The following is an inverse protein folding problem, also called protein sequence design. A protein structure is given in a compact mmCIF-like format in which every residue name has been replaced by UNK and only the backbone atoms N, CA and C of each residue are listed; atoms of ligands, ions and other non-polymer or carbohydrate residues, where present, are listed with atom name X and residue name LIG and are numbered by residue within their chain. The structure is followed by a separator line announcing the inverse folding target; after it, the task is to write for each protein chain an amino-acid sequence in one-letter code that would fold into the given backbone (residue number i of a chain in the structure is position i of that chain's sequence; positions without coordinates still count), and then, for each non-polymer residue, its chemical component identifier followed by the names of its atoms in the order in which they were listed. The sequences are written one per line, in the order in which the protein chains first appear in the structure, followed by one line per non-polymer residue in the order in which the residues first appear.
data_IF_932586299241
#
_entry.id   IF_932586299241
#
_cell.length_a   1.000
_cell.length_b   1.000
_cell.length_c   1.000
_cell.angle_alpha   90.00
_cell.angle_beta   90.00
_cell.angle_gamma   90.00
#
_symmetry.space_group_name_H-M   'P 1'
#
loop_
_entity.id
_entity.type
_entity.pdbx_description
1 polymer ?
#
# COMPACT_ATOMS: atom_id res chain seq x y z
N UNK A 1 -20.26 -19.42 22.87
CA UNK A 1 -20.03 -18.28 21.74
C UNK A 1 -18.90 -17.35 21.67
N UNK A 2 -18.07 -17.69 20.66
CA UNK A 2 -16.57 -16.70 21.09
C UNK A 2 -16.84 -16.03 20.13
N UNK A 3 -16.79 -14.65 20.82
CA UNK A 3 -16.45 -13.31 20.28
C UNK A 3 -15.40 -13.05 19.68
N UNK A 4 -15.37 -12.90 18.56
CA UNK A 4 -14.58 -12.98 17.27
C UNK A 4 -14.12 -11.49 17.66
N UNK A 5 -12.88 -11.03 18.44
CA UNK A 5 -11.86 -9.60 18.45
C UNK A 5 -11.72 -9.44 16.70
N UNK A 6 -12.11 -8.20 16.63
CA UNK A 6 -11.92 -7.38 15.38
C UNK A 6 -10.21 -7.65 15.51
N UNK A 7 -9.57 -8.17 15.33
CA UNK A 7 -7.87 -8.14 15.83
C UNK A 7 -7.14 -7.37 14.12
N UNK A 8 -6.10 -6.44 14.48
CA UNK A 8 -5.42 -5.59 12.90
C UNK A 8 -4.63 -6.77 12.46
N UNK A 9 -4.46 -6.77 11.02
CA UNK A 9 -4.00 -7.62 10.39
C UNK A 9 -2.78 -6.49 9.37
N UNK A 10 -1.56 -7.06 9.72
CA UNK A 10 -0.57 -6.47 9.39
C UNK A 10 -0.11 -7.21 8.04
N UNK A 11 -0.25 -6.74 6.71
CA UNK A 11 0.21 -7.29 5.14
C UNK A 11 1.54 -6.57 5.04
N UNK A 12 2.34 -7.22 4.56
CA UNK A 12 3.85 -6.81 4.24
C UNK A 12 3.03 -6.79 2.66
N UNK A 13 3.62 -6.02 1.54
CA UNK A 13 3.52 -5.62 0.30
C UNK A 13 4.74 -5.41 -0.05
N UNK A 14 4.86 -5.82 -1.40
CA UNK A 14 6.06 -5.20 -2.18
C UNK A 14 5.34 -5.24 -3.72
N UNK A 15 6.01 -3.67 -4.26
CA UNK A 15 4.91 -3.02 -5.07
C UNK A 15 5.42 -1.97 -6.31
N UNK A 16 4.58 -1.33 -6.91
CA UNK A 16 4.99 0.13 -7.77
C UNK A 16 4.21 1.35 -7.08
N UNK A 17 4.45 2.41 -6.76
CA UNK A 17 3.81 3.33 -6.52
C UNK A 17 3.90 4.22 -8.00
N UNK A 18 2.11 4.74 -8.52
CA UNK A 18 2.02 5.12 -9.70
C UNK A 18 0.96 6.76 -9.00
N UNK A 19 1.04 7.87 -9.92
CA UNK A 19 0.50 9.09 -9.16
C UNK A 19 -0.87 8.92 -10.65
N UNK A 20 -2.10 8.63 -10.20
CA UNK A 20 -3.27 8.59 -11.28
C UNK A 20 -4.15 10.11 -11.03
N UNK A 21 -4.59 10.36 -12.15
CA UNK A 21 -5.51 11.32 -12.26
C UNK A 21 -7.20 10.69 -12.31
N UNK A 22 -7.56 11.30 -10.95
CA UNK A 22 -9.13 10.93 -11.00
C UNK A 22 -9.85 11.84 -10.45
N UNK A 23 -11.30 12.33 -11.84
CA UNK A 23 -11.82 13.66 -11.68
C UNK A 23 -10.81 14.85 -11.50
N UNK A 24 -9.84 15.49 -12.10
CA UNK A 24 -8.85 15.71 -11.99
C UNK A 24 -8.04 16.56 -10.73
N UNK A 25 -8.26 15.52 -10.03
CA UNK A 25 -7.46 15.49 -8.88
C UNK A 25 -5.79 14.18 -9.00
N UNK A 26 -4.86 14.33 -8.19
CA UNK A 26 -3.94 13.55 -8.13
C UNK A 26 -4.44 12.37 -6.97
N UNK A 27 -4.19 11.24 -7.41
CA UNK A 27 -4.38 9.78 -6.34
C UNK A 27 -2.68 9.25 -6.72
N UNK A 28 -2.85 8.75 -5.48
CA UNK A 28 -1.66 7.61 -5.61
C UNK A 28 -2.42 6.21 -5.84
N UNK A 29 -1.75 5.25 -6.50
CA UNK A 29 -2.35 3.66 -6.78
C UNK A 29 -1.13 3.11 -6.50
N UNK A 30 -1.04 2.01 -5.38
CA UNK A 30 -0.01 1.20 -5.59
C UNK A 30 -0.23 -0.11 -6.05
N UNK A 31 0.51 -0.54 -6.87
CA UNK A 31 0.40 -1.91 -7.66
C UNK A 31 1.07 -2.82 -6.89
N UNK A 32 0.81 -3.84 -5.94
CA UNK A 32 1.08 -5.04 -5.45
C UNK A 32 1.21 -6.13 -6.10
N UNK A 33 2.80 -6.80 -6.00
CA UNK A 33 2.59 -8.01 -6.69
C UNK A 33 1.95 -8.85 -5.82
N UNK A 34 1.42 -9.92 -6.78
CA UNK A 34 0.40 -10.60 -6.05
C UNK A 34 1.15 -11.45 -5.47
N UNK A 35 2.52 -12.19 -5.57
CA UNK A 35 2.81 -12.68 -4.24
C UNK A 35 3.93 -12.32 -3.01
N UNK A 36 3.25 -11.11 -3.46
CA UNK A 36 4.33 -10.37 -1.97
C UNK A 36 2.89 -9.46 -1.44
N UNK A 37 2.17 -10.17 -0.67
CA UNK A 37 0.64 -9.89 0.09
C UNK A 37 0.00 -8.99 -0.86
N UNK A 38 -0.44 -9.23 -2.39
CA UNK A 38 -1.10 -9.09 -2.70
C UNK A 38 -2.36 -10.01 -2.94
N UNK A 39 -2.09 -11.37 -3.05
CA UNK A 39 -3.05 -12.53 -2.61
C UNK A 39 -3.82 -12.09 -1.51
N UNK A 40 -3.19 -11.80 -0.45
CA UNK A 40 -3.99 -11.56 0.86
C UNK A 40 -4.23 -9.99 1.02
N UNK A 41 -4.28 -8.81 0.07
CA UNK A 41 -5.40 -7.94 -0.30
C UNK A 41 -6.31 -8.02 -1.28
N UNK A 42 -6.48 -8.88 -2.31
CA UNK A 42 -7.40 -9.17 -3.12
C UNK A 42 -8.59 -9.82 -2.00
N UNK A 43 -8.20 -10.40 -0.86
CA UNK A 43 -9.67 -10.93 0.08
C UNK A 43 -10.00 -9.67 1.07
N UNK A 44 -9.54 -8.53 0.52
CA UNK A 44 -10.05 -7.22 1.35
C UNK A 44 -10.36 -6.45 -0.34
N UNK A 45 -11.25 -6.84 -1.26
CA UNK A 45 -11.63 -5.96 -2.61
C UNK A 45 -13.14 -5.67 -2.12
N UNK A 46 -13.00 -4.21 -2.24
CA UNK A 46 -14.29 -3.22 -1.83
C UNK A 46 -14.22 -2.88 -0.55
N UNK A 47 -13.44 -3.23 0.60
CA UNK A 47 -13.06 -3.07 1.48
C UNK A 47 -12.25 -1.57 1.56
N UNK A 48 -12.61 -0.76 2.61
CA UNK A 48 -11.21 0.04 3.42
C UNK A 48 -10.12 -0.52 4.11
N UNK A 49 -9.16 -0.02 3.65
CA UNK A 49 -7.67 -0.48 4.58
C UNK A 49 -6.93 0.73 5.46
N UNK A 50 -6.13 0.31 6.12
CA UNK A 50 -5.77 1.46 6.83
C UNK A 50 -3.85 0.60 6.96
N UNK A 51 -3.21 1.64 7.23
CA UNK A 51 -1.87 0.58 7.04
C UNK A 51 -0.99 1.79 6.57
N UNK A 52 0.67 1.23 7.27
CA UNK A 52 1.78 1.81 7.24
C UNK A 52 2.49 1.31 6.21
N UNK A 53 3.58 2.75 5.14
CA UNK A 53 3.66 2.79 4.11
C UNK A 53 5.39 2.69 4.34
N UNK A 54 6.28 1.93 4.45
CA UNK A 54 7.71 1.91 4.37
C UNK A 54 8.12 2.44 2.91
N UNK A 55 8.64 3.99 3.40
CA UNK A 55 9.45 4.01 1.76
C UNK A 55 10.80 4.14 1.89
N UNK A 56 11.55 3.99 1.45
CA UNK A 56 13.39 3.40 1.65
C UNK A 56 14.00 5.01 1.26
N UNK A 57 14.65 5.68 1.87
CA UNK A 57 15.46 7.09 1.42
C UNK A 57 16.48 6.85 0.74
N UNK A 58 16.60 6.84 -0.53
CA UNK A 58 18.33 6.72 -0.82
C UNK A 58 18.29 8.12 -0.93
N UNK A 59 19.34 7.84 -0.01
CA UNK A 59 20.16 9.53 0.55
C UNK A 59 20.49 10.65 -0.64
N UNK A 60 19.90 11.85 -0.30
CA UNK A 60 20.06 12.60 -1.21
C UNK A 60 21.48 13.16 -1.61
N UNK A 61 21.82 12.45 -2.92
CA UNK A 61 22.72 13.15 -3.73
C UNK A 61 22.29 14.48 -4.14
N UNK A 62 22.80 15.35 -3.73
CA UNK A 62 22.92 16.52 -3.69
C UNK A 62 23.83 16.94 -4.90
N UNK A 63 23.32 17.27 -5.89
CA UNK A 63 23.83 17.46 -7.38
C UNK A 63 24.16 18.66 -6.78
N UNK A 64 24.88 19.36 -6.00
CA UNK A 64 26.20 21.07 -6.08
C UNK A 64 26.45 20.82 -7.84
N UNK A 65 26.08 21.63 -8.48
CA UNK A 65 26.97 22.31 -9.51
C UNK A 65 26.22 23.61 -10.22
#
# INVERSE_FOLDING_TARGET
MFSKHKGVKVVIIKGRVQIIPVHGKPYVRIYVYTDYGGEELAKCIGKEVEGLVVVKDEGEESCAH
#
